data_IF_579230178081
#
_entry.id   IF_579230178081
#
_cell.length_a   1.000
_cell.length_b   1.000
_cell.length_c   1.000
_cell.angle_alpha   90.00
_cell.angle_beta   90.00
_cell.angle_gamma   90.00
#
_symmetry.space_group_name_H-M   'P 1'
#
loop_
_entity.id
_entity.type
_entity.pdbx_description
1 polymer ?
#
# COMPACT_ATOMS: atom_id res chain seq x y z
N UNK A 1 33.30 -6.40 33.48
CA UNK A 1 31.93 -6.44 33.56
C UNK A 1 31.49 -4.90 32.79
N UNK A 2 31.75 -4.39 32.21
CA UNK A 2 31.64 -2.60 31.54
C UNK A 2 31.06 -3.45 30.42
N UNK A 3 32.30 -4.24 29.40
CA UNK A 3 31.91 -4.63 28.44
C UNK A 3 30.74 -5.46 27.94
N UNK A 4 30.40 -5.98 29.41
CA UNK A 4 28.80 -7.35 29.20
C UNK A 4 27.68 -6.00 29.18
N UNK A 5 27.57 -5.30 29.80
CA UNK A 5 26.39 -4.31 29.69
C UNK A 5 26.68 -3.06 28.72
N UNK A 6 27.27 -3.26 28.12
CA UNK A 6 27.55 -2.53 26.54
C UNK A 6 27.28 -3.04 25.58
N UNK A 7 27.24 -4.47 25.93
CA UNK A 7 27.36 -4.98 24.60
C UNK A 7 25.33 -5.50 25.10
N UNK A 8 25.42 -5.63 25.94
CA UNK A 8 23.64 -5.52 26.40
C UNK A 8 22.67 -4.30 26.06
N UNK A 9 23.36 -3.20 26.11
CA UNK A 9 22.49 -2.35 25.58
C UNK A 9 22.73 -2.01 24.50
N UNK A 10 23.95 -2.45 23.42
CA UNK A 10 24.16 -2.15 22.19
C UNK A 10 22.96 -3.33 21.54
N UNK A 11 22.57 -4.40 22.44
CA UNK A 11 21.64 -4.90 21.69
C UNK A 11 20.04 -4.74 22.51
N UNK A 12 19.92 -3.79 23.43
CA UNK A 12 18.63 -3.02 23.00
C UNK A 12 18.65 -2.42 21.98
N UNK A 13 17.24 -2.84 21.07
CA UNK A 13 17.10 -1.69 19.87
C UNK A 13 16.69 -0.66 20.27
N UNK A 14 17.66 -0.02 21.16
CA UNK A 14 17.52 1.52 20.82
C UNK A 14 17.37 2.33 19.58
N UNK A 15 15.96 3.56 19.57
CA UNK A 15 15.58 3.43 17.91
C UNK A 15 16.99 4.40 17.95
N UNK A 16 17.85 4.27 17.23
CA UNK A 16 18.95 4.89 16.68
C UNK A 16 18.65 6.28 15.88
N UNK A 17 18.52 7.15 16.13
CA UNK A 17 18.37 8.37 14.90
C UNK A 17 19.40 8.34 14.24
N UNK A 18 19.08 8.48 12.54
CA UNK A 18 20.53 8.58 11.64
C UNK A 18 19.81 9.66 10.65
N UNK A 19 18.91 10.68 10.89
CA UNK A 19 18.61 11.50 10.35
C UNK A 19 19.12 13.20 10.79
N UNK A 20 18.22 13.91 10.33
CA UNK A 20 18.50 15.47 10.48
C UNK A 20 17.54 16.19 11.02
N UNK A 21 17.73 17.30 11.59
CA UNK A 21 16.61 18.49 12.18
C UNK A 21 16.48 18.53 11.05
N UNK A 22 14.60 18.71 11.15
CA UNK A 22 14.05 19.64 9.59
C UNK A 22 14.31 20.92 9.51
N UNK A 23 14.17 21.46 8.60
CA UNK A 23 14.62 23.10 7.81
C UNK A 23 13.70 23.67 7.40
N UNK A 24 12.47 22.63 7.15
CA UNK A 24 10.89 23.20 6.42
C UNK A 24 9.46 22.17 6.98
N UNK A 25 8.99 22.82 7.71
CA UNK A 25 7.38 21.97 7.62
C UNK A 25 6.76 23.06 7.39
N UNK A 26 6.08 22.89 6.08
CA UNK A 26 5.07 24.39 5.32
C UNK A 26 3.91 24.15 6.35
N UNK A 27 3.27 25.14 6.51
CA UNK A 27 1.85 25.56 7.03
C UNK A 27 0.83 24.47 6.61
N UNK A 28 1.10 24.55 5.28
CA UNK A 28 0.04 24.04 4.55
C UNK A 28 -0.24 22.10 4.65
N UNK A 29 0.52 21.43 5.73
CA UNK A 29 0.40 20.27 6.81
C UNK A 29 -0.51 20.36 7.68
N UNK A 30 -1.24 19.08 7.92
CA UNK A 30 -2.11 19.07 8.95
C UNK A 30 -0.93 18.84 10.30
N UNK A 31 -1.46 19.19 11.64
CA UNK A 31 -0.52 18.57 12.35
C UNK A 31 -0.32 17.27 12.71
N UNK A 32 -1.23 16.56 11.94
CA UNK A 32 -0.52 14.78 12.12
C UNK A 32 0.38 14.51 10.88
N UNK A 33 0.41 15.46 9.69
CA UNK A 33 1.90 15.12 8.94
C UNK A 33 2.89 16.30 9.19
N UNK A 34 2.66 17.20 9.82
CA UNK A 34 3.78 17.63 10.75
C UNK A 34 4.87 17.31 10.98
N UNK A 35 4.08 16.11 12.21
CA UNK A 35 4.76 15.18 13.27
C UNK A 35 5.18 14.52 12.60
N UNK A 36 4.62 13.60 11.66
CA UNK A 36 5.17 12.04 10.89
C UNK A 36 6.17 12.35 10.33
N UNK A 37 6.26 13.89 9.51
CA UNK A 37 7.26 14.53 8.65
C UNK A 37 8.27 14.62 9.59
N UNK A 38 8.42 15.59 10.44
CA UNK A 38 8.95 15.50 11.86
C UNK A 38 9.92 14.23 12.13
N UNK A 39 9.23 13.47 12.59
CA UNK A 39 9.43 11.71 12.45
C UNK A 39 10.65 11.09 11.59
N UNK A 40 10.00 11.62 10.31
CA UNK A 40 10.77 10.57 9.54
C UNK A 40 12.05 11.15 9.44
N UNK A 41 12.15 12.65 9.33
CA UNK A 41 13.43 13.74 9.23
C UNK A 41 14.21 13.06 10.18
N UNK A 42 14.12 13.02 11.31
CA UNK A 42 14.97 12.45 12.27
C UNK A 42 14.89 11.40 12.37
N UNK A 43 14.62 10.42 12.41
CA UNK A 43 14.51 8.88 11.63
C UNK A 43 15.61 8.89 10.83
N UNK A 44 15.74 9.03 9.52
CA UNK A 44 16.84 8.97 8.70
C UNK A 44 16.69 7.85 7.66
N UNK A 45 16.14 7.15 8.66
CA UNK A 45 15.90 5.32 8.51
C UNK A 45 14.29 4.75 8.45
N UNK A 46 13.50 5.10 7.71
CA UNK A 46 12.13 5.04 8.26
C UNK A 46 11.06 4.23 7.40
N UNK A 47 10.25 3.94 7.78
CA UNK A 47 8.54 3.17 6.93
C UNK A 47 7.75 3.84 7.55
N UNK A 48 7.11 5.24 6.70
CA UNK A 48 5.92 5.57 7.27
C UNK A 48 4.63 4.58 6.63
N UNK A 49 4.00 3.72 7.64
CA UNK A 49 2.36 3.73 7.07
C UNK A 49 1.67 4.67 7.19
N UNK A 50 1.29 5.04 6.37
CA UNK A 50 -0.10 5.91 6.73
C UNK A 50 -1.31 5.42 5.33
N UNK A 51 -2.40 5.51 5.83
CA UNK A 51 -3.37 4.96 5.19
C UNK A 51 -3.73 5.96 3.82
N UNK A 52 -4.35 5.66 2.94
CA UNK A 52 -4.94 6.35 1.83
C UNK A 52 -5.56 7.67 2.08
N UNK A 53 -5.05 8.61 1.20
CA UNK A 53 -6.30 10.05 1.75
C UNK A 53 -5.86 10.54 3.03
N UNK A 54 -4.27 10.10 3.35
CA UNK A 54 -3.45 10.93 4.38
C UNK A 54 -2.67 11.66 4.12
N UNK A 55 -2.64 11.95 2.28
CA UNK A 55 -1.37 13.10 2.40
C UNK A 55 -0.10 12.42 1.92
N UNK A 56 0.03 11.37 1.89
CA UNK A 56 1.51 10.20 1.75
C UNK A 56 2.81 11.34 0.77
N UNK A 57 1.80 11.97 -0.41
CA UNK A 57 2.83 12.46 -1.37
C UNK A 57 3.47 13.31 -1.09
N UNK A 58 2.40 14.37 -0.08
CA UNK A 58 3.12 16.06 0.64
C UNK A 58 3.84 15.82 1.53
N UNK A 59 3.73 14.52 2.05
CA UNK A 59 4.80 14.17 3.50
C UNK A 59 6.30 13.50 2.60
N UNK A 60 6.06 12.65 1.59
CA UNK A 60 7.18 12.76 0.64
C UNK A 60 8.05 13.59 0.28
N UNK A 61 7.21 14.72 -0.46
CA UNK A 61 7.47 16.04 -0.96
C UNK A 61 8.49 16.65 -0.05
N UNK A 62 7.80 16.87 1.08
CA UNK A 62 8.49 17.92 1.83
C UNK A 62 9.54 16.76 2.21
N UNK A 63 9.65 15.78 2.84
CA UNK A 63 10.84 15.01 3.29
C UNK A 63 11.65 15.46 2.39
N UNK A 64 11.26 15.08 0.85
CA UNK A 64 12.29 15.10 -0.18
C UNK A 64 13.02 16.76 -0.02
N UNK A 65 12.37 17.76 0.38
CA UNK A 65 12.64 19.30 0.21
C UNK A 65 13.64 19.39 1.24
N UNK A 66 13.18 18.94 2.76
CA UNK A 66 14.31 18.95 3.45
C UNK A 66 15.70 18.20 3.54
N UNK A 67 15.57 17.36 2.76
CA UNK A 67 16.78 16.79 2.00
C UNK A 67 17.93 16.85 1.02
N UNK A 68 16.59 17.39 0.17
CA UNK A 68 17.40 18.51 -0.97
C UNK A 68 18.10 20.14 -0.21
N UNK A 69 17.94 20.12 0.92
CA UNK A 69 18.49 21.62 1.56
C UNK A 69 19.28 21.44 2.26
N UNK A 70 19.28 20.15 3.47
CA UNK A 70 20.38 19.83 3.71
C UNK A 70 21.29 19.07 3.35
N UNK A 71 21.20 18.21 2.32
CA UNK A 71 22.85 17.97 1.73
C UNK A 71 23.01 18.36 0.30
N UNK A 72 24.45 17.69 -0.10
CA UNK A 72 24.83 18.11 -1.53
C UNK A 72 23.95 17.53 -2.59
N UNK A 73 23.32 16.34 -2.23
CA UNK A 73 23.02 15.46 -3.45
C UNK A 73 21.65 15.28 -3.71
N UNK A 74 21.40 15.31 -5.11
CA UNK A 74 19.34 14.75 -4.96
C UNK A 74 18.85 14.09 -4.47
N UNK A 75 17.73 14.36 -4.10
CA UNK A 75 17.03 13.07 -3.86
C UNK A 75 16.00 12.58 -4.58
N UNK A 76 15.88 11.48 -4.72
CA UNK A 76 14.62 10.44 -5.68
C UNK A 76 13.90 9.71 -5.40
N UNK A 77 13.23 9.90 -5.74
CA UNK A 77 11.24 9.36 -5.29
C UNK A 77 11.48 8.53 -6.36
N UNK A 78 11.17 7.00 -5.86
CA UNK A 78 10.90 5.91 -6.43
C UNK A 78 9.41 5.61 -6.86
N UNK A 79 8.66 5.97 -7.49
CA UNK A 79 6.83 5.41 -7.62
C UNK A 79 6.52 4.25 -8.57
N UNK A 80 5.21 3.91 -8.52
CA UNK A 80 4.56 3.32 -9.16
C UNK A 80 4.42 4.35 -10.68
N UNK A 81 4.12 3.25 -12.08
CA UNK A 81 4.13 4.10 -12.87
C UNK A 81 3.39 5.14 -13.57
N UNK A 82 2.03 5.02 -13.03
CA UNK A 82 0.90 6.34 -12.96
C UNK A 82 1.03 7.31 -11.70
N UNK A 83 2.07 7.32 -11.24
CA UNK A 83 1.87 8.02 -9.97
C UNK A 83 3.07 9.68 -10.33
N UNK A 84 4.07 8.89 -10.62
CA UNK A 84 4.94 10.21 -10.74
C UNK A 84 4.89 11.40 -11.67
N UNK A 85 3.49 11.78 -12.31
CA UNK A 85 3.02 13.09 -12.54
C UNK A 85 2.54 13.70 -11.81
N UNK A 86 1.68 12.83 -10.55
CA UNK A 86 1.36 13.29 -9.58
C UNK A 86 2.30 13.70 -8.23
N UNK A 87 3.43 13.96 -8.82
CA UNK A 87 4.40 14.53 -7.45
C UNK A 87 4.79 15.75 -7.74
N UNK A 88 4.64 15.88 -9.52
CA UNK A 88 4.74 17.11 -10.28
C UNK A 88 4.12 18.26 -9.83
N UNK A 89 2.65 17.92 -9.93
CA UNK A 89 1.47 17.94 -9.85
C UNK A 89 1.00 18.69 -8.55
N UNK A 90 1.33 18.06 -7.34
CA UNK A 90 1.27 18.63 -6.14
C UNK A 90 2.55 19.41 -5.70
N UNK A 91 3.99 19.03 -6.26
CA UNK A 91 4.88 19.85 -5.56
C UNK A 91 4.28 21.48 -5.83
N UNK A 92 4.00 21.49 -7.77
CA UNK A 92 3.42 23.23 -8.37
C UNK A 92 2.07 23.03 -7.06
N UNK A 93 1.50 22.49 -6.72
CA UNK A 93 0.22 23.17 -5.86
C UNK A 93 0.44 23.67 -4.68
N UNK A 94 1.47 23.18 -4.05
CA UNK A 94 1.89 23.78 -2.63
C UNK A 94 2.84 24.82 -2.88
N UNK A 95 3.49 24.80 -3.84
CA UNK A 95 4.65 25.96 -3.71
C UNK A 95 5.96 25.53 -3.89
N UNK A 96 6.04 24.17 -3.88
CA UNK A 96 7.31 23.25 -3.21
C UNK A 96 8.32 23.37 -4.07
N UNK A 97 9.67 23.08 -4.11
CA UNK A 97 10.52 22.92 -4.95
C UNK A 97 10.15 21.83 -6.14
N UNK A 98 11.07 22.75 -7.40
CA UNK A 98 10.33 21.93 -8.43
C UNK A 98 10.38 20.42 -8.85
N UNK A 99 9.93 19.31 -8.91
CA UNK A 99 10.26 17.58 -9.06
C UNK A 99 10.36 17.62 -10.86
N UNK A 100 11.39 16.86 -10.79
CA UNK A 100 11.69 16.46 -12.19
C UNK A 100 11.58 14.82 -12.26
N UNK A 101 10.33 14.59 -13.16
CA UNK A 101 10.16 12.79 -13.70
C UNK A 101 10.84 12.89 -14.77
N UNK A 102 11.92 12.06 -14.11
CA UNK A 102 12.53 11.45 -15.20
C UNK A 102 12.74 9.81 -16.01
N UNK A 103 12.77 9.83 -17.37
CA UNK A 103 12.11 8.58 -18.06
C UNK A 103 13.55 7.87 -18.64
N UNK A 104 14.88 8.41 -18.41
CA UNK A 104 15.78 7.86 -19.18
C UNK A 104 17.38 8.34 -18.22
N UNK A 105 17.41 8.48 -17.04
CA UNK A 105 18.33 8.94 -15.85
C UNK A 105 19.09 9.78 -15.85
N UNK A 106 18.54 11.08 -16.92
CA UNK A 106 18.74 12.45 -16.74
C UNK A 106 18.03 13.30 -16.03
N UNK A 107 18.64 13.95 -15.23
CA UNK A 107 17.57 14.76 -14.07
C UNK A 107 18.34 16.34 -14.62
N UNK A 108 17.23 17.73 -14.04
CA UNK A 108 17.85 18.70 -13.37
C UNK A 108 17.61 18.80 -12.17
N UNK A 109 17.91 19.64 -11.37
CA UNK A 109 17.61 20.06 -10.17
C UNK A 109 17.81 18.82 -9.12
N UNK A 110 16.91 19.21 -7.48
CA UNK A 110 17.26 18.22 -6.57
C UNK A 110 16.23 17.32 -6.30
N UNK A 111 15.35 17.36 -6.97
CA UNK A 111 14.50 16.56 -6.28
C UNK A 111 13.92 15.76 -7.58
N UNK A 112 14.28 14.33 -8.19
CA UNK A 112 13.72 13.63 -8.75
C UNK A 112 13.05 12.10 -8.49
N UNK A 113 12.22 12.31 -9.64
CA UNK A 113 11.08 10.96 -9.43
C UNK A 113 11.55 10.23 -10.42
N UNK A 114 11.20 8.78 -10.09
CA UNK A 114 10.98 8.24 -11.32
C UNK A 114 10.17 6.74 -10.96
N UNK A 115 10.30 5.83 -12.41
CA UNK A 115 9.22 4.51 -11.90
C UNK A 115 10.32 3.30 -11.09
N UNK A 116 9.95 2.48 -10.84
CA UNK A 116 10.39 1.15 -10.19
C UNK A 116 11.39 0.57 -11.53
N UNK A 117 10.27 0.65 -12.78
CA UNK A 117 10.87 -0.33 -13.81
C UNK A 117 12.14 0.22 -14.45
N UNK A 118 12.20 1.62 -14.21
CA UNK A 118 13.25 2.65 -14.81
C UNK A 118 14.61 2.85 -13.86
N UNK A 119 14.44 2.08 -12.76
CA UNK A 119 15.72 2.01 -11.49
C UNK A 119 17.14 1.85 -12.10
N UNK A 120 17.30 1.00 -12.89
CA UNK A 120 18.16 0.68 -13.21
C UNK A 120 19.49 1.80 -14.42
N UNK A 121 18.54 3.16 -14.65
CA UNK A 121 19.13 3.88 -15.24
C UNK A 121 20.24 4.48 -14.82
N UNK A 122 19.49 4.47 -13.06
CA UNK A 122 20.19 5.50 -11.83
C UNK A 122 21.34 5.17 -11.17
N UNK A 123 22.31 5.74 -10.68
CA UNK A 123 23.25 5.23 -9.58
C UNK A 123 23.17 5.35 -8.52
N UNK A 124 23.03 4.91 -7.36
CA UNK A 124 22.61 5.12 -5.83
C UNK A 124 23.61 5.80 -5.79
N UNK A 125 24.88 6.36 -6.12
CA UNK A 125 25.82 6.86 -5.03
C UNK A 125 25.85 8.55 -5.62
N UNK A 126 24.57 8.71 -7.09
CA UNK A 126 24.07 10.34 -7.16
C UNK A 126 23.57 10.93 -5.89
N UNK A 127 23.02 9.74 -5.08
CA UNK A 127 21.75 10.29 -4.21
C UNK A 127 22.39 10.11 -2.75
N UNK A 128 21.72 11.38 -1.80
CA UNK A 128 21.88 10.90 -0.14
C UNK A 128 20.74 10.39 0.68
N UNK A 129 19.45 10.52 -0.51
CA UNK A 129 18.49 10.41 0.11
C UNK A 129 17.42 9.39 -0.92
N UNK A 130 16.32 8.22 -0.53
CA UNK A 130 15.94 7.69 -1.43
C UNK A 130 14.38 7.75 -0.59
N UNK A 131 13.01 7.81 -1.48
CA UNK A 131 12.03 7.62 -1.19
C UNK A 131 11.40 7.01 -1.94
N UNK A 132 10.92 5.40 -1.33
CA UNK A 132 9.68 4.22 -2.16
C UNK A 132 8.25 4.81 -2.22
N UNK A 133 7.86 5.03 -2.65
CA UNK A 133 6.10 5.38 -2.63
C UNK A 133 5.94 4.24 -3.05
N UNK A 134 4.66 3.25 -2.42
CA UNK A 134 4.49 2.46 -2.49
C UNK A 134 5.08 1.27 -2.20
N UNK A 135 6.01 1.11 -1.32
CA UNK A 135 6.56 0.13 -1.00
C UNK A 135 6.37 -1.22 -0.55
N UNK A 136 4.96 -1.53 -0.98
CA UNK A 136 4.66 -2.90 -0.40
C UNK A 136 4.89 -3.81 -2.09
N UNK A 137 5.54 -3.18 -2.70
CA UNK A 137 6.51 -4.10 -4.26
C UNK A 137 7.57 -4.69 -3.82
N UNK A 138 7.69 -4.59 -2.35
CA UNK A 138 9.28 -5.38 -1.54
C UNK A 138 8.36 -6.83 -1.29
N UNK A 139 7.14 -7.03 -1.19
CA UNK A 139 6.49 -7.89 -0.06
C UNK A 139 7.22 -9.31 -0.79
N UNK A 140 7.37 -9.17 -2.47
CA UNK A 140 7.89 -10.48 -2.84
C UNK A 140 9.51 -10.76 -2.64
N UNK A 141 9.99 -11.87 -1.56
CA UNK A 141 10.92 -11.78 -1.24
C UNK A 141 11.93 -12.51 -2.48
N UNK A 142 11.55 -13.34 -3.05
CA UNK A 142 12.64 -14.02 -3.92
C UNK A 142 12.34 -13.00 -5.55
N UNK A 143 12.01 -12.15 -5.58
CA UNK A 143 11.58 -11.62 -6.98
C UNK A 143 12.82 -10.22 -7.27
N UNK A 144 13.28 -10.51 -8.15
CA UNK A 144 14.47 -9.74 -8.94
C UNK A 144 14.33 -8.22 -8.64
N UNK A 145 12.95 -7.62 -8.54
CA UNK A 145 12.55 -6.13 -8.83
C UNK A 145 12.84 -5.81 -7.53
N UNK A 146 12.55 -6.80 -6.13
CA UNK A 146 12.94 -6.60 -4.77
C UNK A 146 14.51 -6.69 -4.71
N UNK A 147 15.33 -7.30 -5.08
CA UNK A 147 16.14 -7.39 -4.66
C UNK A 147 16.76 -6.45 -5.68
N UNK A 148 17.10 -6.30 -6.90
CA UNK A 148 17.54 -4.70 -7.43
C UNK A 148 17.15 -3.79 -6.96
N UNK A 149 16.10 -3.38 -6.28
CA UNK A 149 15.31 -2.23 -5.32
C UNK A 149 16.19 -2.44 -4.05
N UNK A 150 16.36 -3.21 -3.42
CA UNK A 150 17.17 -2.93 -2.06
C UNK A 150 18.47 -2.73 -2.38
N UNK A 151 19.20 -3.76 -3.01
CA UNK A 151 20.68 -3.33 -3.21
C UNK A 151 20.73 -2.05 -4.11
N UNK A 152 19.71 -1.17 -4.52
CA UNK A 152 20.25 0.10 -4.86
C UNK A 152 19.80 0.86 -3.30
N UNK A 153 18.84 1.32 -2.77
CA UNK A 153 18.24 1.48 -1.63
C UNK A 153 19.47 1.31 -0.51
N UNK A 154 19.84 0.24 -0.58
CA UNK A 154 21.44 0.17 1.10
C UNK A 154 22.09 0.92 0.25
N UNK A 155 23.06 1.70 -0.72
CA UNK A 155 23.63 1.91 -1.04
C UNK A 155 23.56 3.16 -0.84
N UNK A 156 22.35 3.96 -0.75
CA UNK A 156 21.91 5.02 -0.03
C UNK A 156 22.02 5.68 1.45
N UNK A 157 22.11 6.68 2.30
CA UNK A 157 22.53 7.34 3.38
C UNK A 157 21.27 7.08 3.92
N UNK A 158 20.14 7.69 3.72
CA UNK A 158 18.68 8.41 4.14
C UNK A 158 17.45 7.26 3.19
N UNK A 159 17.20 6.39 3.86
CA UNK A 159 16.03 6.04 3.18
C UNK A 159 14.67 6.03 3.80
N UNK A 160 13.57 6.20 2.86
CA UNK A 160 12.49 6.07 3.26
C UNK A 160 11.46 5.26 2.74
N UNK A 161 10.38 4.63 2.76
CA UNK A 161 9.35 3.57 2.79
C UNK A 161 7.66 3.99 3.69
N UNK A 162 6.96 4.15 2.10
CA UNK A 162 5.85 4.58 2.22
C UNK A 162 4.85 3.80 1.61
N UNK A 163 3.94 3.35 2.16
CA UNK A 163 2.75 2.61 1.80
C UNK A 163 1.54 2.39 2.62
N UNK A 164 0.06 2.10 2.45
CA UNK A 164 -0.90 2.55 3.11
C UNK A 164 -0.98 0.74 3.73
N UNK A 165 -0.03 -0.69 2.81
CA UNK A 165 -0.29 -1.61 2.81
C UNK A 165 0.77 -2.50 2.92
N UNK A 166 1.58 -2.27 4.35
CA UNK A 166 3.09 -2.87 4.74
C UNK A 166 3.08 -3.97 4.29
N UNK A 167 1.70 -5.06 4.73
CA UNK A 167 2.06 -6.27 5.00
C UNK A 167 0.79 -7.31 4.34
N UNK A 168 0.32 -6.69 3.07
CA UNK A 168 -1.17 -7.13 2.91
C UNK A 168 -1.31 -8.24 2.38
N UNK A 169 -0.43 -9.51 2.62
CA UNK A 169 -0.34 -10.77 3.13
C UNK A 169 -0.19 -11.53 3.83
N UNK A 170 1.07 -11.13 4.85
CA UNK A 170 1.46 -11.79 5.61
C UNK A 170 3.01 -11.06 6.86
N UNK A 171 2.58 -10.97 8.17
CA UNK A 171 3.72 -9.95 8.57
C UNK A 171 5.19 -10.37 8.53
N UNK A 172 5.48 -11.57 7.56
CA UNK A 172 6.56 -11.83 7.14
C UNK A 172 7.25 -10.58 6.55
N UNK A 173 6.32 -10.08 5.64
CA UNK A 173 6.48 -9.43 4.37
C UNK A 173 7.33 -7.68 5.08
N UNK A 174 7.26 -7.58 6.10
CA UNK A 174 8.11 -6.41 7.35
C UNK A 174 9.35 -6.73 7.38
N UNK A 175 9.90 -7.90 7.09
CA UNK A 175 10.64 -8.39 7.20
C UNK A 175 11.97 -7.25 5.61
N UNK A 176 11.30 -7.68 4.55
CA UNK A 176 11.85 -6.78 3.22
C UNK A 176 11.94 -5.53 3.34
N UNK A 177 10.67 -4.70 4.34
CA UNK A 177 10.95 -3.13 4.56
C UNK A 177 12.34 -3.47 5.34
N UNK A 178 12.36 -3.81 6.71
CA UNK A 178 13.32 -3.64 7.04
C UNK A 178 14.95 -4.18 6.95
N UNK A 179 14.83 -4.95 6.16
CA UNK A 179 15.99 -5.20 5.17
C UNK A 179 16.67 -4.46 4.40
N UNK A 180 15.79 -3.80 3.59
CA UNK A 180 15.79 -2.22 2.78
C UNK A 180 16.30 -1.23 3.35
N UNK A 181 15.84 -1.00 4.78
CA UNK A 181 15.88 0.27 5.37
C UNK A 181 17.31 0.00 6.13
N UNK A 182 18.09 -1.46 6.72
CA UNK A 182 19.37 -1.42 7.04
C UNK A 182 19.18 -2.01 8.32
N UNK A 183 17.87 -2.50 9.46
CA UNK A 183 17.76 -2.67 10.20
C UNK A 183 18.25 -4.24 10.46
N UNK A 184 17.53 -5.09 10.65
CA UNK A 184 17.16 -6.70 10.79
C UNK A 184 16.87 -6.84 9.49
N UNK A 185 17.95 -7.99 8.91
CA UNK A 185 17.97 -8.85 7.69
C UNK A 185 16.29 -9.77 7.36
N UNK A 186 15.93 -10.10 6.72
CA UNK A 186 14.54 -11.07 6.59
C UNK A 186 14.80 -12.46 7.27
N UNK A 187 15.53 -13.00 6.90
CA UNK A 187 15.96 -14.51 7.70
C UNK A 187 16.76 -14.17 9.25
N UNK A 188 17.42 -13.45 9.66
CA UNK A 188 17.35 -13.49 10.79
C UNK A 188 16.14 -12.47 11.76
N UNK A 189 15.22 -11.97 10.93
CA UNK A 189 13.80 -11.76 11.55
C UNK A 189 12.98 -12.97 11.39
N UNK A 190 12.90 -14.02 10.25
CA UNK A 190 11.93 -15.47 10.48
C UNK A 190 12.53 -16.01 11.55
N UNK A 191 14.11 -15.64 11.91
CA UNK A 191 14.78 -17.07 12.60
C UNK A 191 14.13 -16.37 14.02
N UNK A 192 14.38 -14.97 14.53
CA UNK A 192 13.92 -14.42 15.93
C UNK A 192 12.32 -14.69 15.99
N UNK A 193 11.97 -14.39 15.65
CA UNK A 193 10.09 -14.09 15.34
C UNK A 193 9.39 -15.33 15.14
N UNK A 194 9.37 -15.84 14.06
CA UNK A 194 8.37 -16.99 13.43
C UNK A 194 9.32 -18.09 13.53
N UNK A 195 8.01 -19.28 13.36
CA UNK A 195 8.26 -20.55 13.28
C UNK A 195 8.07 -21.25 11.86
N UNK A 196 8.34 -22.22 11.43
CA UNK A 196 8.08 -23.09 10.64
C UNK A 196 7.17 -23.47 10.82
N UNK A 197 6.22 -24.24 10.31
CA UNK A 197 4.82 -24.69 10.14
C UNK A 197 5.06 -26.27 9.67
N UNK A 198 6.09 -26.01 9.24
CA UNK A 198 6.40 -27.97 8.43
C UNK A 198 6.41 -28.83 10.17
N UNK A 199 6.95 -28.10 11.22
CA UNK A 199 7.40 -28.63 12.17
C UNK A 199 5.97 -29.01 13.56
N UNK A 200 4.99 -28.31 12.77
CA UNK A 200 3.56 -27.69 13.62
C UNK A 200 2.35 -28.98 12.94
N UNK A 201 1.77 -29.94 12.85
CA UNK A 201 0.75 -30.46 12.64
C UNK A 201 -0.73 -29.77 12.42
N UNK A 202 -0.70 -28.83 13.81
CA UNK A 202 -2.09 -28.17 14.06
C UNK A 202 -1.78 -26.73 13.35
N UNK A 203 -0.49 -26.64 12.24
CA UNK A 203 -0.35 -25.13 11.83
C UNK A 203 -0.76 -25.88 10.17
N UNK A 204 -0.76 -26.76 9.92
CA UNK A 204 -0.45 -27.42 8.20
C UNK A 204 -1.82 -26.48 7.23
N UNK A 205 -2.71 -26.07 7.83
CA UNK A 205 -4.18 -25.88 7.25
C UNK A 205 -4.36 -24.48 7.37
N UNK A 206 -2.98 -23.75 7.32
CA UNK A 206 -3.15 -22.31 7.24
C UNK A 206 -2.27 -21.64 6.07
N UNK A 207 -2.46 -21.00 5.31
CA UNK A 207 -1.65 -20.91 3.72
C UNK A 207 -0.54 -20.32 3.72
N UNK A 208 0.09 -20.03 4.56
CA UNK A 208 1.78 -19.20 5.09
C UNK A 208 2.51 -20.34 5.43
N UNK A 209 3.43 -20.12 5.08
CA UNK A 209 4.89 -21.82 5.67
C UNK A 209 5.27 -21.30 6.88
N UNK A 210 5.28 -19.89 6.98
CA UNK A 210 5.59 -19.31 8.56
C UNK A 210 4.26 -18.56 9.08
N UNK A 211 4.91 -18.71 10.81
CA UNK A 211 3.31 -18.41 11.87
C UNK A 211 4.66 -17.81 13.13
N UNK A 212 3.78 -16.35 13.29
CA UNK A 212 4.58 -15.51 14.45
C UNK A 212 4.50 -16.08 15.69
N UNK A 213 5.25 -16.34 16.53
CA UNK A 213 5.44 -17.12 17.77
C UNK A 213 4.63 -16.31 18.59
N UNK A 214 3.75 -17.00 19.15
CA UNK A 214 2.91 -16.36 20.43
C UNK A 214 3.59 -15.80 21.52
N UNK A 215 5.11 -16.31 21.94
CA UNK A 215 5.40 -15.40 22.71
C UNK A 215 6.45 -14.16 22.45
N UNK A 216 6.81 -14.29 21.16
CA UNK A 216 7.58 -12.72 20.03
C UNK A 216 6.69 -12.18 19.65
N UNK A 217 5.37 -11.77 19.79
CA UNK A 217 4.17 -11.30 19.13
C UNK A 217 4.61 -9.91 20.04
N UNK A 218 4.74 -9.31 20.96
CA UNK A 218 4.55 -8.06 21.67
C UNK A 218 6.46 -7.56 21.08
N UNK A 219 7.52 -8.19 21.29
CA UNK A 219 8.66 -8.13 20.82
C UNK A 219 8.50 -7.84 19.62
N UNK A 220 8.20 -8.69 18.45
CA UNK A 220 7.77 -8.35 17.02
C UNK A 220 7.35 -6.74 16.74
N UNK A 221 6.45 -6.23 17.18
CA UNK A 221 5.57 -4.95 17.27
C UNK A 221 6.37 -3.99 17.58
N UNK A 222 7.04 -4.14 18.74
CA UNK A 222 7.92 -2.84 19.30
C UNK A 222 9.26 -2.89 18.56
N UNK A 223 9.42 -4.10 17.90
CA UNK A 223 10.84 -4.33 17.16
C UNK A 223 10.53 -3.18 15.73
N UNK A 224 8.95 -3.33 15.06
CA UNK A 224 8.66 -2.62 13.74
C UNK A 224 8.33 -1.27 13.96
N UNK A 225 7.71 -0.97 15.57
CA UNK A 225 7.48 0.42 15.84
C UNK A 225 8.49 0.87 15.87
N UNK A 226 10.13 0.84 15.84
CA UNK A 226 11.50 0.90 16.24
C UNK A 226 11.94 1.70 14.68
N UNK A 227 11.55 1.18 14.05
CA UNK A 227 11.61 1.95 12.65
C UNK A 227 10.89 2.27 11.99
N UNK A 228 9.21 2.61 12.41
CA UNK A 228 8.16 3.03 11.64
C UNK A 228 7.15 3.54 12.16
N UNK A 229 6.39 4.76 11.40
CA UNK A 229 5.32 4.87 12.07
C UNK A 229 4.33 4.31 11.41
N UNK A 230 2.72 4.73 12.15
CA UNK A 230 2.04 4.10 11.00
C UNK A 230 0.75 4.64 11.68
N UNK A 231 -0.26 5.19 10.86
CA UNK A 231 -1.82 5.46 11.48
C UNK A 231 -2.54 5.07 10.45
N UNK A 232 -3.84 4.94 10.70
CA UNK A 232 -5.10 5.14 9.72
C UNK A 232 -5.82 6.00 9.56
N UNK A 233 -5.81 6.90 10.70
CA UNK A 233 -6.50 8.24 11.18
C UNK A 233 -5.98 9.02 12.06
N UNK A 234 -6.25 10.03 12.33
CA UNK A 234 -5.27 11.03 12.55
C UNK A 234 -5.46 10.99 13.91
N UNK A 235 -6.25 9.90 14.96
CA UNK A 235 -6.74 9.50 16.25
C UNK A 235 -5.60 8.77 16.59
N UNK A 236 -4.92 8.05 15.67
CA UNK A 236 -4.29 7.15 16.07
C UNK A 236 -3.22 7.78 16.46
N UNK A 237 -2.58 8.87 16.50
CA UNK A 237 -1.92 9.41 17.03
C UNK A 237 -2.21 10.67 18.04
N UNK A 238 -3.00 10.39 18.43
CA UNK A 238 -3.70 11.60 18.88
C UNK A 238 -4.17 13.00 18.51
N UNK A 239 -4.49 13.39 17.57
CA UNK A 239 -5.21 14.69 17.01
C UNK A 239 -6.17 13.85 16.41
N UNK A 240 -6.98 15.37 15.89
CA UNK A 240 -8.46 14.81 15.90
C UNK A 240 -8.89 14.32 14.71
N UNK A 241 -10.06 13.32 14.31
CA UNK A 241 -10.61 13.46 13.03
C UNK A 241 -11.27 14.14 12.36
N UNK A 242 -11.71 15.69 12.80
CA UNK A 242 -12.24 16.09 12.62
C UNK A 242 -13.22 16.67 10.88
N UNK A 243 -11.51 16.97 10.24
CA UNK A 243 -11.29 17.08 8.94
C UNK A 243 -11.16 16.03 7.95
N UNK A 244 -11.06 14.36 8.77
CA UNK A 244 -10.83 13.38 7.88
C UNK A 244 -12.17 12.02 7.81
N UNK A 245 -13.09 12.95 8.26
CA UNK A 245 -14.40 11.67 8.60
C UNK A 245 -14.83 11.20 6.64
N UNK A 246 -14.89 10.21 6.52
CA UNK A 246 -15.07 9.62 5.18
C UNK A 246 -16.81 9.44 5.66
N UNK A 247 -17.26 9.47 3.98
CA UNK A 247 -18.66 8.37 3.64
C UNK A 247 -18.79 7.37 4.47
N UNK A 248 -19.76 6.53 4.45
CA UNK A 248 -20.08 5.27 4.29
C UNK A 248 -19.61 4.58 3.28
N UNK A 249 -19.21 3.30 3.68
CA UNK A 249 -18.69 2.04 2.72
C UNK A 249 -19.36 1.06 2.84
N UNK A 250 -19.92 0.91 1.62
CA UNK A 250 -21.57 0.31 1.34
C UNK A 250 -21.16 -0.97 0.54
N UNK A 251 -20.24 -2.23 1.34
CA UNK A 251 -20.33 -3.64 0.71
C UNK A 251 -21.47 -4.31 0.26
N UNK A 252 -21.65 -4.83 -0.79
CA UNK A 252 -22.50 -5.58 -1.16
C UNK A 252 -22.08 -6.79 -1.82
N UNK A 253 -22.58 -7.74 -1.80
CA UNK A 253 -22.17 -9.13 -1.98
C UNK A 253 -23.10 -9.88 -3.06
N UNK A 254 -22.85 -10.07 -4.25
CA UNK A 254 -23.74 -10.48 -5.20
C UNK A 254 -23.34 -11.93 -5.47
N UNK A 255 -24.20 -12.94 -5.04
CA UNK A 255 -23.33 -14.14 -6.10
C UNK A 255 -24.47 -14.55 -7.28
N UNK A 256 -23.59 -15.25 -8.08
CA UNK A 256 -24.07 -15.57 -9.12
C UNK A 256 -23.80 -17.47 -9.41
N UNK A 257 -25.36 -17.84 -9.98
CA UNK A 257 -25.06 -19.31 -9.75
C UNK A 257 -24.27 -19.86 -10.82
N UNK A 258 -23.24 -21.20 -10.92
CA UNK A 258 -23.15 -21.63 -12.09
C UNK A 258 -24.19 -22.05 -12.73
N UNK A 259 -24.31 -22.81 -13.91
CA UNK A 259 -26.03 -22.95 -14.57
C UNK A 259 -25.42 -24.52 -15.27
N UNK A 260 -23.67 -24.25 -15.27
CA UNK A 260 -23.30 -25.94 -15.54
C UNK A 260 -22.68 -27.04 -14.32
N UNK A 261 -22.52 -27.83 -14.80
CA UNK A 261 -21.15 -28.85 -14.06
C UNK A 261 -19.87 -28.70 -14.26
N UNK A 262 -19.35 -28.05 -12.85
CA UNK A 262 -18.05 -27.63 -12.79
C UNK A 262 -17.00 -28.85 -13.34
N UNK A 263 -16.45 -28.32 -14.87
CA UNK A 263 -15.55 -29.33 -15.43
C UNK A 263 -14.37 -28.91 -14.57
N UNK A 264 -12.98 -30.18 -14.56
CA UNK A 264 -11.82 -29.53 -13.83
C UNK A 264 -11.19 -30.80 -14.44
N UNK A 265 -9.90 -30.31 -15.49
CA UNK A 265 -8.95 -31.44 -16.35
C UNK A 265 -10.08 -32.70 -17.17
N UNK A 266 -11.17 -32.13 -17.59
CA UNK A 266 -11.92 -32.78 -18.16
C UNK A 266 -12.82 -33.42 -17.46
N UNK A 267 -12.95 -33.86 -16.54
CA UNK A 267 -13.92 -34.30 -15.47
C UNK A 267 -15.01 -33.71 -15.02
N UNK A 268 -16.27 -33.97 -15.24
CA UNK A 268 -17.53 -33.11 -14.55
C UNK A 268 -17.76 -33.38 -12.97
N UNK A 269 -17.67 -32.47 -12.23
CA UNK A 269 -17.69 -32.49 -10.70
C UNK A 269 -19.56 -32.70 -10.86
N UNK A 270 -19.66 -34.00 -10.15
CA UNK A 270 -21.03 -34.06 -9.99
C UNK A 270 -21.77 -33.17 -8.69
N UNK A 271 -20.99 -32.46 -7.91
CA UNK A 271 -21.81 -31.18 -6.94
C UNK A 271 -21.11 -29.97 -7.52
N UNK A 272 -21.55 -29.33 -7.05
CA UNK A 272 -21.13 -27.81 -7.20
C UNK A 272 -20.18 -28.04 -5.69
N UNK A 273 -18.73 -28.27 -5.59
CA UNK A 273 -18.04 -28.36 -4.93
C UNK A 273 -17.20 -26.97 -4.94
N UNK A 274 -17.16 -26.34 -3.83
CA UNK A 274 -16.28 -25.01 -3.72
C UNK A 274 -15.12 -25.36 -4.24
N UNK A 275 -14.46 -24.54 -5.20
CA UNK A 275 -13.34 -24.79 -6.08
C UNK A 275 -11.97 -24.53 -4.62
N UNK A 276 -11.52 -25.71 -4.45
CA UNK A 276 -10.27 -25.50 -3.55
C UNK A 276 -9.20 -25.50 -4.01
N UNK A 277 -8.62 -25.33 -5.03
CA UNK A 277 -7.77 -24.83 -5.95
C UNK A 277 -7.60 -23.71 -7.03
N UNK A 278 -6.29 -22.99 -7.08
CA UNK A 278 -5.95 -21.93 -7.78
C UNK A 278 -6.81 -22.65 -9.53
N UNK A 279 -5.73 -23.42 -10.00
CA UNK A 279 -6.94 -24.31 -10.95
C UNK A 279 -8.53 -23.92 -11.14
N UNK A 280 -9.14 -24.92 -10.54
CA UNK A 280 -10.03 -24.47 -10.02
C UNK A 280 -11.59 -23.64 -10.27
N UNK A 281 -10.52 -22.39 -8.71
CA UNK A 281 -11.30 -21.17 -8.92
C UNK A 281 -11.16 -20.27 -10.38
N UNK A 282 -9.76 -20.68 -11.24
CA UNK A 282 -9.60 -19.95 -12.41
C UNK A 282 -11.01 -20.68 -13.48
N UNK A 283 -11.32 -22.13 -13.50
CA UNK A 283 -12.28 -22.70 -14.33
C UNK A 283 -13.45 -22.33 -13.94
N UNK A 284 -13.57 -22.38 -12.87
CA UNK A 284 -15.17 -21.86 -11.75
C UNK A 284 -15.29 -19.98 -12.68
N UNK A 285 -14.22 -19.75 -12.91
CA UNK A 285 -14.63 -18.27 -13.18
C UNK A 285 -14.65 -17.80 -14.89
N UNK A 286 -14.10 -18.65 -15.57
CA UNK A 286 -14.48 -18.61 -17.06
C UNK A 286 -15.42 -19.37 -17.44
N UNK A 287 -16.03 -20.72 -16.35
CA UNK A 287 -17.72 -20.83 -16.79
C UNK A 287 -18.93 -19.54 -16.43
N UNK A 288 -18.89 -18.90 -15.48
CA UNK A 288 -19.45 -18.15 -14.86
C UNK A 288 -19.10 -16.56 -15.36
N UNK A 289 -18.58 -16.75 -16.71
CA UNK A 289 -18.13 -15.17 -16.92
C UNK A 289 -19.05 -14.20 -17.63
N UNK A 290 -20.30 -14.72 -17.92
CA UNK A 290 -21.47 -14.54 -18.90
C UNK A 290 -22.50 -13.98 -17.48
N UNK A 291 -22.77 -14.56 -16.54
CA UNK A 291 -23.43 -14.30 -15.67
C UNK A 291 -22.94 -13.34 -14.71
N UNK A 292 -21.78 -13.48 -14.69
CA UNK A 292 -20.67 -12.34 -13.46
C UNK A 292 -20.81 -10.98 -14.06
N UNK A 293 -20.63 -10.98 -15.39
CA UNK A 293 -20.76 -9.61 -16.55
C UNK A 293 -22.04 -9.29 -16.56
N UNK A 294 -23.00 -9.86 -16.99
CA UNK A 294 -24.31 -9.56 -17.00
C UNK A 294 -25.01 -8.78 -15.66
N UNK A 295 -24.89 -9.41 -14.52
CA UNK A 295 -24.79 -8.91 -13.34
C UNK A 295 -23.98 -7.46 -12.95
N UNK A 296 -22.93 -7.95 -13.41
CA UNK A 296 -21.81 -6.02 -13.50
C UNK A 296 -22.31 -5.24 -13.68
N UNK A 297 -23.15 -5.46 -15.01
CA UNK A 297 -24.01 -4.34 -15.90
C UNK A 297 -25.08 -3.87 -15.31
N UNK A 298 -25.48 -4.47 -14.70
CA UNK A 298 -27.35 -4.72 -14.28
C UNK A 298 -26.99 -3.42 -12.91
N UNK A 299 -25.66 -4.19 -12.02
CA UNK A 299 -25.64 -2.96 -11.13
C UNK A 299 -25.17 -1.76 -11.15
N UNK A 300 -23.85 -1.81 -12.43
CA UNK A 300 -23.40 -0.48 -12.46
C UNK A 300 -24.46 0.85 -13.12
N UNK A 301 -25.60 0.44 -14.01
CA UNK A 301 -26.50 0.69 -14.58
C UNK A 301 -27.60 1.63 -13.70
N UNK A 302 -27.63 1.37 -12.49
CA UNK A 302 -28.31 2.41 -11.27
C UNK A 302 -27.41 3.50 -11.06
N UNK A 303 -25.92 3.35 -11.69
CA UNK A 303 -25.49 4.44 -11.20
C UNK A 303 -24.44 5.35 -12.32
N UNK A 304 -24.27 6.87 -12.28
CA UNK A 304 -24.08 8.00 -13.04
C UNK A 304 -22.61 7.37 -13.87
N UNK A 305 -21.90 7.40 -12.97
CA UNK A 305 -20.52 7.17 -12.44
C UNK A 305 -20.09 5.06 -12.02
N UNK A 306 -19.33 4.38 -13.05
CA UNK A 306 -18.80 3.29 -11.99
C UNK A 306 -17.19 2.64 -12.65
N UNK A 307 -16.98 2.18 -11.85
CA UNK A 307 -15.50 1.37 -12.66
C UNK A 307 -15.50 -0.69 -11.95
N UNK A 308 -15.39 -1.07 -13.21
CA UNK A 308 -15.11 -2.52 -13.41
C UNK A 308 -14.07 -2.85 -13.13
N UNK A 309 -13.92 -3.53 -12.16
CA UNK A 309 -12.42 -4.08 -11.82
C UNK A 309 -12.16 -5.63 -12.47
N UNK A 310 -11.97 -6.12 -13.33
CA UNK A 310 -11.77 -6.84 -13.84
C UNK A 310 -10.60 -7.97 -13.96
N UNK A 311 -10.29 -9.26 -13.96
CA UNK A 311 -9.44 -10.12 -13.54
C UNK A 311 -8.58 -10.31 -15.21
N UNK A 312 -9.67 -11.19 -16.16
CA UNK A 312 -8.79 -11.74 -17.25
C UNK A 312 -9.43 -10.57 -18.50
N UNK A 313 -8.91 -10.48 -19.83
CA UNK A 313 -8.92 -10.20 -20.82
C UNK A 313 -10.44 -10.42 -21.30
N UNK A 314 -11.05 -11.52 -21.05
CA UNK A 314 -12.12 -12.05 -21.45
C UNK A 314 -13.22 -11.14 -20.67
N UNK A 315 -13.37 -11.06 -19.25
CA UNK A 315 -14.13 -10.27 -18.85
C UNK A 315 -14.28 -8.91 -19.15
N UNK A 316 -13.07 -8.13 -18.93
CA UNK A 316 -12.96 -6.61 -19.96
C UNK A 316 -13.76 -6.69 -21.33
N UNK A 317 -13.42 -7.38 -22.52
CA UNK A 317 -14.01 -7.47 -23.78
C UNK A 317 -15.33 -7.90 -23.50
N UNK A 318 -15.98 -8.91 -22.55
CA UNK A 318 -17.30 -8.55 -22.48
C UNK A 318 -17.87 -8.00 -21.84
N UNK A 319 -17.33 -7.08 -21.03
CA UNK A 319 -18.13 -5.94 -20.35
C UNK A 319 -18.17 -4.81 -20.87
N UNK A 320 -17.23 -4.61 -21.76
CA UNK A 320 -17.63 -3.37 -23.24
C UNK A 320 -18.26 -3.80 -24.44
N UNK A 321 -18.87 -5.01 -24.19
CA UNK A 321 -20.02 -5.61 -25.45
C UNK A 321 -21.20 -5.23 -24.81
N UNK A 322 -21.06 -5.62 -23.24
CA UNK A 322 -22.51 -5.13 -23.04
C UNK A 322 -22.68 -3.90 -22.08
N UNK A 323 -21.67 -3.09 -21.67
CA UNK A 323 -22.21 -1.50 -21.32
C UNK A 323 -21.45 -1.05 -22.76
N UNK A 324 -21.80 -0.10 -23.38
CA UNK A 324 -21.35 0.53 -24.32
C UNK A 324 -20.69 2.00 -24.00
N UNK A 325 -21.14 2.58 -22.81
CA UNK A 325 -20.78 3.83 -22.52
C UNK A 325 -19.44 3.27 -21.71
N UNK A 326 -19.13 2.16 -21.33
CA UNK A 326 -17.76 1.80 -20.63
C UNK A 326 -16.84 1.69 -21.66
N UNK A 327 -15.56 2.37 -21.24
CA UNK A 327 -14.44 2.09 -21.76
C UNK A 327 -13.51 1.47 -21.15
N UNK A 328 -12.79 0.39 -21.49
CA UNK A 328 -11.70 -0.70 -21.25
C UNK A 328 -10.47 0.04 -21.50
N UNK A 329 -9.55 -0.02 -20.62
CA UNK A 329 -7.76 -0.05 -20.29
C UNK A 329 -7.35 -1.58 -20.45
N UNK A 330 -6.95 -1.69 -21.50
CA UNK A 330 -6.12 -2.81 -22.13
C UNK A 330 -4.82 -2.92 -21.37
N UNK A 331 -4.35 -3.86 -21.42
CA UNK A 331 -2.70 -4.34 -20.78
C UNK A 331 -1.77 -3.99 -22.07
N UNK A 332 -1.83 -4.12 -23.37
CA UNK A 332 -1.76 -3.86 -24.88
C UNK A 332 -1.80 -2.48 -24.90
N UNK A 333 -2.45 -1.50 -24.56
CA UNK A 333 -2.22 -0.24 -25.09
C UNK A 333 -1.13 0.38 -24.71
N UNK A 334 -0.46 1.37 -25.49
CA UNK A 334 0.83 1.90 -24.79
C UNK A 334 0.56 3.03 -23.51
N UNK A 335 1.47 3.76 -22.62
CA UNK A 335 1.38 4.07 -21.56
C UNK A 335 0.82 5.66 -21.48
N UNK A 336 1.07 6.00 -22.62
CA UNK A 336 0.63 7.17 -22.67
C UNK A 336 -0.88 7.33 -23.26
N UNK A 337 -1.36 6.39 -23.81
CA UNK A 337 -3.09 6.01 -24.08
C UNK A 337 -3.45 5.78 -22.49
N UNK A 338 -2.93 5.01 -22.11
CA UNK A 338 -3.63 4.55 -20.29
C UNK A 338 -3.59 5.95 -19.67
N UNK A 339 -2.54 6.16 -19.81
CA UNK A 339 -2.92 7.64 -18.59
C UNK A 339 -3.76 8.68 -19.33
N UNK A 340 -4.19 9.19 -20.68
CA UNK A 340 -5.47 9.96 -21.32
C UNK A 340 -6.41 9.46 -20.69
N UNK A 341 -6.47 7.94 -21.19
CA UNK A 341 -7.88 7.34 -20.41
C UNK A 341 -7.94 7.99 -18.67
N UNK A 342 -7.06 7.81 -18.31
CA UNK A 342 -7.42 7.40 -16.96
C UNK A 342 -7.37 9.19 -16.30
N UNK A 343 -6.92 9.94 -17.03
CA UNK A 343 -7.24 11.40 -16.99
C UNK A 343 -8.54 11.79 -17.24
N UNK A 344 -8.82 11.55 -19.07
CA UNK A 344 -10.52 11.73 -18.64
C UNK A 344 -11.65 10.85 -18.04
N UNK A 345 -11.00 10.11 -17.09
CA UNK A 345 -12.35 9.62 -16.02
C UNK A 345 -12.01 10.32 -14.74
N UNK A 346 -10.66 10.70 -14.65
CA UNK A 346 -10.51 11.32 -13.50
C UNK A 346 -11.08 13.02 -13.33
N UNK A 347 -11.29 13.60 -14.72
CA UNK A 347 -11.55 14.77 -15.24
C UNK A 347 -13.31 14.89 -15.37
N UNK A 348 -13.84 13.39 -15.57
CA UNK A 348 -15.18 13.34 -15.33
C UNK A 348 -15.83 13.47 -17.01
N UNK A 349 -15.27 12.93 -18.43
CA UNK A 349 -15.06 13.19 -19.21
C UNK A 349 -15.63 11.54 -19.75
N UNK A 350 -14.92 10.95 -18.93
CA UNK A 350 -15.47 9.28 -19.32
C UNK A 350 -16.50 8.78 -17.82
N UNK A 351 -17.54 8.29 -18.16
CA UNK A 351 -18.66 7.76 -16.71
C UNK A 351 -18.32 6.61 -16.30
N UNK A 352 -18.07 6.00 -16.98
CA UNK A 352 -17.64 4.76 -16.60
C UNK A 352 -16.35 3.58 -17.16
N UNK A 353 -15.55 3.08 -16.41
CA UNK A 353 -14.57 2.47 -16.92
C UNK A 353 -14.67 1.22 -16.24
N UNK A 354 -13.42 0.44 -17.76
CA UNK A 354 -13.19 -0.84 -17.41
C UNK A 354 -11.73 -1.18 -17.13
N UNK A 355 -11.67 -1.72 -16.14
CA UNK A 355 -9.84 -2.14 -15.95
C UNK A 355 -9.34 -3.37 -15.04
N UNK A 356 -8.27 -3.25 -14.87
CA UNK A 356 -7.67 -4.05 -13.97
C UNK A 356 -6.94 -3.67 -12.33
N UNK A 357 -7.08 -4.20 -11.99
CA UNK A 357 -6.15 -3.84 -10.00
C UNK A 357 -5.26 -3.48 -10.80
N UNK A 358 -4.27 -4.24 -10.69
CA UNK A 358 -2.94 -4.45 -11.09
C UNK A 358 -2.69 -3.86 -12.31
N UNK A 359 -3.09 -2.78 -13.34
CA UNK A 359 -3.12 -1.41 -13.75
C UNK A 359 -3.21 -0.48 -13.12
N UNK A 360 -4.30 0.39 -12.65
CA UNK A 360 -4.45 1.40 -12.42
C UNK A 360 -5.18 1.59 -10.85
N UNK A 361 -4.86 0.38 -10.19
CA UNK A 361 -5.21 0.66 -8.51
C UNK A 361 -3.99 1.54 -7.87
N UNK A 362 -3.11 2.07 -8.41
CA UNK A 362 -2.33 2.72 -7.74
C UNK A 362 -2.15 4.28 -8.46
N UNK A 363 -2.13 5.22 -7.44
CA UNK A 363 -1.97 6.80 -8.09
C UNK A 363 -3.10 7.55 -8.42
N UNK A 364 -3.96 7.67 -8.87
CA UNK A 364 -5.07 8.36 -9.48
C UNK A 364 -5.84 8.86 -8.05
N UNK A 365 -6.87 9.60 -8.31
CA UNK A 365 -7.77 9.79 -7.29
C UNK A 365 -9.38 10.25 -8.15
N UNK A 366 -10.11 9.14 -7.80
CA UNK A 366 -11.49 9.02 -8.36
C UNK A 366 -12.92 9.71 -7.51
N UNK A 367 -12.38 10.72 -6.88
CA UNK A 367 -13.53 11.05 -5.74
C UNK A 367 -14.84 11.06 -6.40
N UNK A 368 -14.65 11.49 -7.27
CA UNK A 368 -15.86 12.17 -8.51
C UNK A 368 -17.19 11.10 -8.65
N UNK A 369 -16.38 9.34 -8.77
CA UNK A 369 -17.24 8.53 -8.54
C UNK A 369 -17.54 8.31 -7.34
N UNK A 370 -18.58 7.06 -6.98
CA UNK A 370 -18.46 6.75 -5.79
C UNK A 370 -19.49 5.17 -5.86
N UNK A 371 -19.29 4.50 -7.77
CA UNK A 371 -19.93 3.50 -7.15
C UNK A 371 -18.52 2.47 -8.06
N UNK A 372 -18.48 1.16 -7.40
CA UNK A 372 -17.49 0.29 -8.18
C UNK A 372 -18.15 -1.25 -8.31
N UNK A 373 -17.95 -1.75 -9.56
CA UNK A 373 -18.19 -3.53 -9.59
C UNK A 373 -16.76 -4.16 -9.34
N UNK A 374 -16.72 -5.14 -8.43
CA UNK A 374 -15.44 -5.69 -8.01
C UNK A 374 -15.76 -7.12 -8.66
N UNK A 375 -14.47 -7.98 -9.37
CA UNK A 375 -14.66 -9.02 -9.08
C UNK A 375 -13.48 -9.60 -8.52
N UNK A 376 -13.87 -10.77 -7.18
CA UNK A 376 -12.68 -10.78 -6.01
C UNK A 376 -11.58 -11.64 -6.84
N UNK A 377 -10.18 -11.45 -5.97
CA UNK A 377 -9.07 -11.83 -5.82
C UNK A 377 -8.76 -12.29 -4.96
N UNK A 378 -7.63 -13.27 -4.63
CA UNK A 378 -6.88 -13.51 -3.52
C UNK A 378 -5.84 -12.38 -3.58
N UNK A 379 -6.10 -10.99 -4.04
CA UNK A 379 -5.03 -10.04 -3.88
C UNK A 379 -5.73 -9.14 -2.45
N UNK A 380 -5.64 -9.13 -1.35
CA UNK A 380 -6.26 -7.96 -0.22
C UNK A 380 -5.53 -6.48 -1.04
N UNK A 381 -4.36 -6.29 -1.34
CA UNK A 381 -3.89 -4.94 -1.50
C UNK A 381 -4.63 -4.53 -2.72
N UNK A 382 -4.87 -5.42 -4.01
CA UNK A 382 -5.06 -5.20 -5.02
C UNK A 382 -7.08 -4.59 -4.81
N UNK A 383 -7.35 -5.20 -3.59
CA UNK A 383 -9.00 -5.37 -3.54
C UNK A 383 -8.74 -4.04 -2.55
N UNK A 384 -8.07 -3.54 -1.59
CA UNK A 384 -7.64 -2.28 -0.98
C UNK A 384 -7.78 -1.51 -1.56
N UNK A 385 -6.63 -0.72 -2.57
CA UNK A 385 -6.04 -0.25 -3.84
C UNK A 385 -7.59 0.46 -4.35
N UNK A 386 -7.90 -0.51 -4.75
CA UNK A 386 -8.97 -0.42 -5.83
C UNK A 386 -10.74 0.36 -5.11
N UNK A 387 -10.64 0.18 -3.64
CA UNK A 387 -11.57 1.01 -3.07
C UNK A 387 -11.14 2.24 -2.56
N UNK A 388 -9.73 2.33 -2.32
CA UNK A 388 -9.39 3.80 -1.88
C UNK A 388 -8.99 4.42 -2.88
N UNK A 389 -9.34 4.42 -3.94
CA UNK A 389 -9.51 4.95 -5.02
C UNK A 389 -10.55 6.35 -4.93
N UNK A 390 -11.86 5.64 -4.74
CA UNK A 390 -13.60 6.11 -4.50
C UNK A 390 -13.49 6.61 -2.82
N UNK A 391 -12.95 6.09 -2.20
CA UNK A 391 -13.15 6.09 -0.24
C UNK A 391 -11.88 6.32 0.07
N UNK A 392 -11.89 7.23 0.20
CA UNK A 392 -10.84 8.47 0.52
C UNK A 392 -11.07 10.16 0.99
N UNK A 393 -10.31 10.69 1.53
CA UNK A 393 -10.00 11.76 1.61
C UNK A 393 -10.63 12.66 1.01
N UNK A 394 -11.84 13.69 1.03
CA UNK A 394 -12.46 14.46 -0.21
C UNK A 394 -13.39 13.67 -0.73
N UNK A 395 -13.92 12.37 -0.28
CA UNK A 395 -15.16 12.02 -0.86
C UNK A 395 -16.54 12.80 0.31
N UNK A 396 -17.18 13.32 -0.63
CA UNK A 396 -18.44 13.62 -0.10
C UNK A 396 -19.38 12.52 -0.48
N UNK A 397 -19.86 11.71 -0.56
CA UNK A 397 -20.65 10.59 -0.86
C UNK A 397 -20.65 9.73 -0.76
N UNK A 398 -21.45 8.40 -0.34
CA UNK A 398 -21.43 7.44 0.37
C UNK A 398 -20.73 6.25 -0.54
N UNK A 399 -20.15 5.78 -0.52
CA UNK A 399 -19.40 4.46 -2.27
C UNK A 399 -19.82 3.56 -1.60
N UNK A 400 -20.09 2.68 -2.48
CA UNK A 400 -20.82 1.16 -3.06
C UNK A 400 -19.66 0.13 -3.77
N UNK A 401 -19.72 -0.40 -3.31
CA UNK A 401 -19.04 -1.61 -3.45
C UNK A 401 -19.61 -2.71 -3.95
N UNK A 402 -19.90 -3.36 -5.21
CA UNK A 402 -20.55 -4.44 -5.48
C UNK A 402 -19.62 -5.88 -5.97
N UNK A 403 -19.48 -6.64 -5.06
CA UNK A 403 -18.75 -7.59 -5.21
C UNK A 403 -19.49 -8.71 -5.99
N UNK A 404 -19.13 -9.05 -7.37
CA UNK A 404 -19.68 -10.41 -8.02
C UNK A 404 -18.76 -11.07 -8.19
N UNK A 405 -19.22 -12.65 -7.64
CA UNK A 405 -18.69 -13.44 -7.67
C UNK A 405 -19.84 -15.07 -7.55
N UNK A 406 -18.79 -16.21 -8.03
CA UNK A 406 -19.75 -17.53 -8.79
C UNK A 406 -20.04 -18.32 -7.01
N UNK A 407 -20.65 -19.21 -6.61
CA UNK A 407 -20.76 -19.93 -5.59
C UNK A 407 -19.13 -20.96 -5.33
N UNK A 408 -18.37 -21.05 -5.97
CA UNK A 408 -17.03 -21.60 -6.17
C UNK A 408 -15.95 -20.95 -5.75
N UNK A 409 -16.57 -19.30 -5.95
CA UNK A 409 -15.57 -18.44 -5.16
C UNK A 409 -15.18 -17.53 -3.97
N UNK A 410 -16.27 -18.81 -2.97
CA UNK A 410 -16.33 -18.54 -1.36
C UNK A 410 -14.84 -18.05 -0.79
N UNK A 411 -14.30 -19.60 -0.78
CA UNK A 411 -12.61 -19.39 -0.35
C UNK A 411 -12.08 -17.72 -0.55
N UNK A 412 -12.44 -17.25 -1.91
CA UNK A 412 -11.53 -16.15 -2.50
C UNK A 412 -12.17 -14.69 -1.34
N UNK A 413 -13.49 -15.20 -1.12
CA UNK A 413 -14.43 -14.20 -0.04
C UNK A 413 -13.56 -14.13 1.07
N UNK A 414 -13.82 -15.72 1.58
CA UNK A 414 -12.83 -16.08 3.37
C UNK A 414 -11.74 -15.32 3.12
N UNK A 415 -10.82 -15.58 2.44
CA UNK A 415 -9.41 -15.19 1.96
C UNK A 415 -9.19 -13.56 1.98
N UNK A 416 -9.89 -13.02 1.39
CA UNK A 416 -9.85 -11.34 1.60
C UNK A 416 -10.31 -10.89 2.80
N UNK A 417 -11.22 -11.50 3.80
CA UNK A 417 -11.59 -11.04 5.00
C UNK A 417 -10.90 -11.56 6.25
N UNK A 418 -10.29 -12.37 5.85
CA UNK A 418 -9.02 -12.92 7.02
C UNK A 418 -7.78 -11.87 7.08
N UNK A 419 -7.46 -11.79 5.34
CA UNK A 419 -6.45 -11.07 5.48
C UNK A 419 -6.93 -9.50 5.28
N UNK A 420 -8.02 -8.90 5.50
CA UNK A 420 -8.57 -7.78 5.93
C UNK A 420 -8.21 -7.63 7.40
N UNK A 421 -8.77 -8.92 8.46
CA UNK A 421 -8.35 -8.52 9.62
C UNK A 421 -6.81 -8.47 10.41
N UNK A 422 -5.95 -9.52 9.22
CA UNK A 422 -4.68 -9.16 10.07
C UNK A 422 -3.85 -7.86 9.57
N UNK A 423 -4.46 -7.40 8.61
CA UNK A 423 -3.69 -5.94 7.89
C UNK A 423 -4.55 -5.17 9.38
N UNK A 424 -5.79 -5.00 9.54
CA UNK A 424 -6.57 -3.98 10.62
C UNK A 424 -5.57 -4.74 12.05
N UNK A 425 -4.81 -5.90 12.50
CA UNK A 425 -4.49 -5.60 13.87
C UNK A 425 -3.13 -5.33 13.68
N UNK A 426 -2.31 -5.48 12.27
CA UNK A 426 -0.91 -4.99 12.32
C UNK A 426 -0.86 -3.57 12.87
N UNK A 427 -1.94 -2.81 12.25
CA UNK A 427 -2.02 -0.90 12.16
C UNK A 427 -2.79 -0.94 13.97
N UNK A 428 -3.38 -1.83 14.73
CA UNK A 428 -3.89 -1.30 15.42
C UNK A 428 -2.64 -2.18 17.24
N UNK A 429 -2.00 -2.94 16.56
CA UNK A 429 -0.71 -3.42 17.38
C UNK A 429 0.39 -1.99 16.99
N UNK A 430 0.66 -1.98 16.03
CA UNK A 430 1.71 -0.47 15.97
C UNK A 430 1.76 0.39 16.94
N UNK A 431 0.20 1.17 16.38
CA UNK A 431 -0.30 2.36 17.20
C UNK A 431 -0.27 2.10 18.88
N UNK A 432 -0.97 0.48 19.38
CA UNK A 432 -0.55 0.46 20.95
C UNK A 432 1.01 0.32 21.01
N UNK A 433 1.90 0.15 20.21
CA UNK A 433 3.47 0.12 20.71
C UNK A 433 3.78 1.60 20.75
N UNK A 434 3.55 2.25 19.66
CA UNK A 434 4.00 3.74 19.49
C UNK A 434 3.18 4.49 20.88
N UNK A 435 2.09 4.50 20.68
CA UNK A 435 1.10 4.97 22.24
C UNK A 435 2.13 4.62 23.49
N UNK A 436 2.37 3.32 23.56
CA UNK A 436 2.85 3.30 24.88
C UNK A 436 4.47 3.89 25.09
N UNK A 437 5.17 3.91 23.76
CA UNK A 437 6.60 4.46 23.96
C UNK A 437 6.10 6.01 24.36
N UNK A 438 5.23 6.79 23.95
CA UNK A 438 4.65 8.02 23.80
C UNK A 438 4.58 8.51 24.98
N UNK A 439 3.58 7.32 25.89
CA UNK A 439 3.01 7.85 27.02
C UNK A 439 4.97 7.78 27.71
N UNK A 440 5.50 6.97 27.92
CA UNK A 440 6.59 7.40 28.71
C UNK A 440 7.87 7.66 28.87
N UNK A 441 7.32 9.16 27.09
CA UNK A 441 8.26 9.66 27.10
C UNK A 441 7.32 11.10 28.16
N UNK A 442 6.03 11.12 27.46
CA UNK A 442 4.96 11.99 28.00
C UNK A 442 5.34 12.28 30.22
N UNK A 443 5.74 10.86 30.39
CA UNK A 443 6.00 11.12 32.23
C UNK A 443 7.31 11.38 32.40
N UNK A 444 8.22 11.28 31.56
CA UNK A 444 9.53 11.70 31.80
C UNK A 444 9.32 13.08 31.22
N UNK A 445 8.76 13.82 30.36
CA UNK A 445 8.87 15.25 29.84
C UNK A 445 8.07 15.90 31.22
N UNK A 446 7.51 15.55 31.91
CA UNK A 446 6.58 15.96 32.79
C UNK A 446 7.59 16.35 34.28
N UNK A 447 8.70 16.01 33.83
CA UNK A 447 9.33 17.19 35.15
C UNK A 447 10.37 17.72 34.70
N UNK A 448 10.29 18.70 34.66
CA UNK A 448 11.02 20.11 34.33
C UNK A 448 11.69 20.42 32.76
N UNK A 449 11.08 19.81 32.00
CA UNK A 449 11.09 20.37 30.88
C UNK A 449 9.86 21.76 29.85
N UNK A 450 10.38 22.80 30.08
CA UNK A 450 9.49 23.92 28.91
C UNK A 450 8.70 22.71 28.10
N UNK A 451 8.18 22.56 27.44
CA UNK A 451 6.99 22.31 26.51
C UNK A 451 7.27 23.26 25.44
N UNK A 452 7.74 23.04 24.32
CA UNK A 452 7.45 24.05 22.96
C UNK A 452 6.03 24.64 23.14
N UNK A 453 5.93 25.82 22.42
CA UNK A 453 4.71 26.25 22.22
C UNK A 453 3.54 25.79 21.51
N UNK A 454 3.99 24.30 20.55
CA UNK A 454 3.31 23.48 19.57
C UNK A 454 2.98 22.37 20.32
N UNK A 455 3.15 21.72 21.50
CA UNK A 455 2.42 20.73 22.22
C UNK A 455 1.60 21.37 22.96
#
# INVERSE_FOLDING_TARGET
MKNYLEFIDNKKHSSINHGLDPVLIPDCLFDYQKYVTEYAIKKGRCAVFLDTGLGKTLVELVVAQNYAQLTNKPVLIITPLAVAFQFVKEAERFGLESVHHSKDGKYKGKIVVCNYERLDKFDPSDFDCVILDESSILKNFNGKIKENITTFVKKVKYRYLFTATPSPNDFIELGTSSEALGYMGYMDMLTKFFSNKENNIKAQNIGSKFYLKPHARTDFFRWVSSWSISMRKPSDLGFSDDKHKLPELILNNHKVKNQENLIVNGQIMMFNAIAQSLPEVRSEQKQTITQRCEKAVELANSHETSVYWCNFNDEGELLGKLDKDAYEIKGSMSLDKKEDFLLSFANGDIKKLITKPKMTAFGLNWQHCNHTVYFPTFSYEQYYQAIRRFWRFGQTKDVFCDMVYSDGQQKVINSLIEKAKKANELFDMLNSSINSNFKLTKKEFSKDILLPSFL
#
